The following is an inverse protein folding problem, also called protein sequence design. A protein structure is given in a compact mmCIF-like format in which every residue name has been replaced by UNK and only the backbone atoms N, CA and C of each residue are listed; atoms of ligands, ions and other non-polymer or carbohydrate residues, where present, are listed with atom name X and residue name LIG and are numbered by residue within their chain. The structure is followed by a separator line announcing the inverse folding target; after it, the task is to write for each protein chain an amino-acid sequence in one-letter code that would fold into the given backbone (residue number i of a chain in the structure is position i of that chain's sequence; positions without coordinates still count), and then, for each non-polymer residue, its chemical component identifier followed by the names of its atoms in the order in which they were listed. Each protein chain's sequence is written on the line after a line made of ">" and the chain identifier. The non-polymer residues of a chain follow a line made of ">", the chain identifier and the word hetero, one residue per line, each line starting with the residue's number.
data_IF_184042528318
#
_entry.id   IF_184042528318
#
_cell.length_a   1.000
_cell.length_b   1.000
_cell.length_c   1.000
_cell.angle_alpha   90.00
_cell.angle_beta   90.00
_cell.angle_gamma   90.00
#
_symmetry.space_group_name_H-M   'P 1'
#
loop_
_entity.id
_entity.type
_entity.pdbx_description
1 polymer ?
#
# COMPACT_ATOMS: atom_id res chain seq x y z
N UNK A 1 -21.11 -4.06 14.74
CA UNK A 1 -20.15 -3.35 14.14
C UNK A 1 -20.14 -2.26 12.84
N UNK A 2 -19.89 -0.85 12.76
CA UNK A 2 -20.40 -0.07 11.57
C UNK A 2 -19.94 -0.40 10.81
N UNK A 3 -19.57 -0.94 9.35
CA UNK A 3 -19.18 -0.89 8.35
C UNK A 3 -18.62 0.71 8.23
N UNK A 4 -19.49 1.44 8.45
CA UNK A 4 -18.73 2.71 8.62
C UNK A 4 -17.20 3.23 8.43
N UNK A 5 -16.65 2.52 9.27
CA UNK A 5 -15.21 2.95 9.60
C UNK A 5 -14.36 2.51 8.25
N UNK A 6 -15.01 1.50 7.46
CA UNK A 6 -13.84 1.24 6.52
C UNK A 6 -13.60 2.33 5.48
N UNK A 7 -12.64 3.38 5.85
CA UNK A 7 -12.11 4.17 4.88
C UNK A 7 -11.69 3.56 4.06
N UNK A 8 -11.82 3.72 2.61
CA UNK A 8 -11.23 3.17 1.55
C UNK A 8 -10.32 4.07 0.59
N UNK A 9 -9.38 3.51 1.19
CA UNK A 9 -7.79 4.31 1.11
C UNK A 9 -7.92 5.61 1.77
N UNK A 10 -6.90 5.39 2.99
CA UNK A 10 -6.51 6.89 3.60
C UNK A 10 -6.35 7.65 3.35
N UNK A 11 -6.51 8.08 1.75
CA UNK A 11 -5.95 8.89 0.83
C UNK A 11 -6.15 10.31 2.25
N UNK A 12 -5.32 11.10 1.82
CA UNK A 12 -5.92 12.71 2.55
C UNK A 12 -5.53 13.87 1.18
N UNK A 13 -7.06 14.27 1.02
CA UNK A 13 -7.06 15.22 -0.13
C UNK A 13 -5.83 16.71 0.63
N UNK A 14 -5.03 17.03 -0.12
CA UNK A 14 -4.36 18.22 -0.54
C UNK A 14 -3.75 18.62 -1.32
N UNK A 15 -3.07 19.75 -1.17
CA UNK A 15 -2.54 20.16 -2.51
C UNK A 15 -1.09 21.21 -2.15
N UNK A 16 -0.47 19.94 -1.88
CA UNK A 16 1.06 19.48 -1.29
C UNK A 16 2.00 19.24 -2.76
N UNK A 17 3.30 19.70 -2.85
CA UNK A 17 3.94 19.47 -3.84
C UNK A 17 4.11 18.15 -4.59
N UNK A 18 3.83 17.37 -3.40
CA UNK A 18 3.88 15.47 -3.43
C UNK A 18 2.60 15.26 -3.86
N UNK A 19 0.96 15.69 -3.68
CA UNK A 19 -0.19 15.51 -4.25
C UNK A 19 0.07 15.51 -5.47
N UNK A 20 0.57 16.28 -6.14
CA UNK A 20 0.87 17.46 -7.49
C UNK A 20 1.58 16.42 -8.34
N UNK A 21 2.17 15.59 -7.93
CA UNK A 21 2.93 14.84 -8.67
C UNK A 21 2.23 13.81 -9.07
N UNK A 22 2.52 13.16 -10.58
CA UNK A 22 2.14 12.38 -11.66
C UNK A 22 2.09 10.89 -10.75
N UNK A 23 1.05 9.98 -10.61
CA UNK A 23 0.89 8.68 -10.15
C UNK A 23 2.46 7.82 -9.91
N UNK A 24 2.52 8.31 -11.40
CA UNK A 24 3.51 7.39 -12.00
C UNK A 24 5.31 7.04 -11.39
N UNK A 25 5.40 8.55 -11.14
CA UNK A 25 6.66 9.32 -10.51
C UNK A 25 6.78 8.98 -9.27
N UNK A 26 5.67 9.19 -8.34
CA UNK A 26 5.41 8.28 -7.46
C UNK A 26 6.00 6.66 -7.25
N UNK A 27 4.90 6.26 -7.54
CA UNK A 27 5.20 4.50 -7.77
C UNK A 27 6.22 4.17 -7.94
N UNK A 28 7.28 4.52 -8.99
CA UNK A 28 8.50 4.38 -9.43
C UNK A 28 9.42 5.12 -8.33
N UNK A 29 9.07 6.04 -7.46
CA UNK A 29 10.18 6.81 -6.70
C UNK A 29 10.23 5.95 -5.40
N UNK A 30 8.80 5.10 -4.97
CA UNK A 30 8.70 4.47 -4.15
C UNK A 30 9.51 3.09 -4.04
N UNK A 31 9.72 2.77 -5.16
CA UNK A 31 10.23 1.17 -5.49
C UNK A 31 11.85 1.60 -5.78
N UNK A 32 12.28 2.65 -6.26
CA UNK A 32 13.35 3.07 -6.02
C UNK A 32 14.14 3.56 -3.90
N UNK A 33 13.29 4.04 -3.58
CA UNK A 33 13.34 4.06 -2.28
C UNK A 33 13.30 2.63 -1.53
N UNK A 34 12.37 1.79 -1.49
CA UNK A 34 12.90 0.35 -1.60
C UNK A 34 13.70 -0.22 -1.65
N UNK A 35 14.04 -0.07 -2.40
CA UNK A 35 15.59 -0.72 -3.01
C UNK A 35 16.62 -0.01 -2.26
N UNK A 36 16.74 1.62 -2.24
CA UNK A 36 17.74 2.02 -1.61
C UNK A 36 18.39 1.48 -0.23
N UNK A 37 16.57 1.31 0.75
CA UNK A 37 16.82 0.98 1.66
C UNK A 37 17.15 -0.56 2.08
N UNK A 38 16.64 -1.28 1.22
CA UNK A 38 17.64 -2.65 1.18
C UNK A 38 19.11 -2.65 0.83
N UNK A 39 19.79 -1.74 0.33
CA UNK A 39 20.77 -1.23 -0.08
C UNK A 39 21.97 -0.92 1.15
N UNK A 40 21.15 -0.04 2.24
CA UNK A 40 21.25 0.44 3.04
C UNK A 40 22.25 -0.34 4.51
N UNK A 41 23.63 -0.34 4.33
CA UNK A 41 23.90 -1.21 5.46
C UNK A 41 24.76 -0.36 7.09
N UNK A 42 25.11 0.56 6.40
CA UNK A 42 25.46 1.63 7.05
C UNK A 42 24.97 2.95 8.09
N UNK A 43 24.92 3.21 9.08
CA UNK A 43 24.34 4.60 9.99
C UNK A 43 24.72 5.67 8.92
N UNK A 44 25.75 5.96 8.36
CA UNK A 44 25.62 7.23 7.44
C UNK A 44 24.17 6.75 6.47
N UNK A 45 24.46 5.56 5.30
CA UNK A 45 23.07 5.48 4.80
C UNK A 45 21.60 5.61 5.00
N UNK A 46 21.29 4.79 6.63
CA UNK A 46 20.20 5.16 6.81
C UNK A 46 19.83 6.43 7.34
N UNK A 47 20.82 7.52 7.98
CA UNK A 47 21.04 8.72 8.28
C UNK A 47 20.35 9.62 6.74
N UNK A 48 20.75 9.36 5.60
CA UNK A 48 20.46 10.30 4.41
C UNK A 48 18.95 9.51 4.35
N UNK A 49 19.28 8.20 4.35
CA UNK A 49 17.21 8.14 4.05
C UNK A 49 16.45 8.42 4.90
N UNK A 50 16.63 8.66 6.02
CA UNK A 50 16.15 9.43 7.18
C UNK A 50 15.92 10.59 6.96
N UNK A 51 16.43 11.61 6.30
CA UNK A 51 16.46 13.13 5.85
C UNK A 51 15.84 13.02 4.50
N UNK A 52 15.80 12.44 3.73
CA UNK A 52 15.10 12.40 2.44
C UNK A 52 13.88 11.77 3.15
N UNK A 53 13.29 10.85 3.76
CA UNK A 53 12.05 10.95 4.48
C UNK A 53 11.34 11.85 5.26
N UNK A 54 12.16 12.30 6.01
CA UNK A 54 11.59 13.71 6.93
C UNK A 54 11.26 15.01 6.21
N UNK A 55 11.96 14.68 4.59
CA UNK A 55 11.99 16.04 4.36
C UNK A 55 10.64 15.95 3.59
N UNK A 56 10.45 14.65 2.64
CA UNK A 56 9.39 14.23 1.95
C UNK A 56 7.90 14.28 3.05
N UNK A 57 8.05 13.95 4.09
CA UNK A 57 6.56 14.23 4.90
C UNK A 57 6.62 15.47 5.01
N UNK A 58 7.18 16.19 5.16
CA UNK A 58 7.41 17.91 5.70
C UNK A 58 6.65 18.62 4.21
N UNK A 59 6.79 17.94 3.53
CA UNK A 59 6.25 18.84 2.40
C UNK A 59 5.28 18.06 1.91
N UNK A 60 4.75 16.83 2.25
CA UNK A 60 3.54 16.21 2.05
C UNK A 60 2.65 17.12 2.65
N UNK A 61 2.74 17.67 3.58
CA UNK A 61 1.65 18.23 4.92
C UNK A 61 0.80 16.70 5.61
N UNK A 62 1.23 16.00 5.45
CA UNK A 62 0.06 14.82 5.79
C UNK A 62 0.69 14.90 7.30
N UNK A 63 -0.72 14.75 8.66
CA UNK A 63 -0.37 14.91 9.55
C UNK A 63 0.60 13.55 10.21
N UNK A 64 1.50 14.06 10.91
CA UNK A 64 2.57 12.64 11.71
C UNK A 64 1.96 11.76 12.31
N UNK A 65 0.71 12.20 12.78
CA UNK A 65 -0.20 11.61 13.91
C UNK A 65 -0.87 10.78 13.03
N UNK A 66 -0.97 10.92 11.78
CA UNK A 66 -1.67 10.02 11.12
C UNK A 66 -0.69 8.69 10.87
N UNK A 67 0.68 9.29 9.77
CA UNK A 67 2.09 8.20 9.68
C UNK A 67 1.84 7.50 10.90
N UNK A 68 2.57 7.71 12.30
CA UNK A 68 2.75 7.10 13.98
C UNK A 68 1.28 6.01 14.15
N UNK A 69 0.11 6.35 13.82
CA UNK A 69 -1.12 5.86 14.30
C UNK A 69 -0.91 4.62 13.59
N UNK A 70 -0.51 4.61 11.90
CA UNK A 70 -0.71 3.42 10.94
C UNK A 70 0.70 2.60 11.52
N UNK A 71 1.88 3.22 11.87
CA UNK A 71 2.73 2.20 12.24
C UNK A 71 2.89 1.29 13.62
N UNK A 72 1.45 1.92 14.56
CA UNK A 72 1.81 1.56 15.57
C UNK A 72 1.34 -0.01 16.06
N UNK A 73 0.92 -0.99 14.73
CA UNK A 73 0.43 -2.15 14.98
C UNK A 73 1.60 -2.62 14.74
N UNK A 74 2.37 -2.22 13.77
CA UNK A 74 3.63 -2.99 13.01
C UNK A 74 5.04 -3.03 14.09
N UNK A 75 4.79 -1.67 15.23
CA UNK A 75 5.84 -1.92 16.10
C UNK A 75 5.77 -3.14 17.01
N UNK A 76 4.70 -3.64 17.37
CA UNK A 76 4.65 -4.81 17.44
C UNK A 76 5.23 -6.42 16.79
N UNK A 77 5.08 -6.36 15.28
CA UNK A 77 5.67 -7.02 14.27
C UNK A 77 7.47 -6.92 14.40
N UNK A 78 7.70 -5.54 14.62
CA UNK A 78 9.29 -4.98 14.55
C UNK A 78 9.94 -5.79 15.66
N UNK A 79 9.11 -5.17 16.86
CA UNK A 79 9.55 -5.68 17.92
C UNK A 79 9.76 -7.15 18.06
N UNK A 80 8.84 -7.79 18.00
CA UNK A 80 9.26 -9.46 17.49
C UNK A 80 9.86 -10.18 16.74
N UNK A 81 10.31 -9.30 15.77
CA UNK A 81 11.63 -10.07 14.34
C UNK A 81 12.66 -9.31 15.34
N UNK A 82 12.78 -7.93 15.99
CA UNK A 82 14.01 -7.88 16.54
C UNK A 82 14.35 -8.93 17.51
N UNK A 83 13.72 -9.09 18.55
CA UNK A 83 13.84 -10.19 19.30
C UNK A 83 14.34 -11.45 19.22
N UNK A 84 13.72 -12.12 17.93
CA UNK A 84 14.20 -13.22 16.56
C UNK A 84 16.01 -13.59 16.01
N UNK A 85 15.80 -11.80 15.59
CA UNK A 85 17.12 -11.65 14.92
C UNK A 85 18.35 -11.67 16.59
N UNK A 86 18.19 -10.83 17.25
CA UNK A 86 18.89 -10.82 18.45
C UNK A 86 19.39 -12.35 19.44
N UNK A 87 18.51 -13.22 18.91
CA UNK A 87 18.58 -14.73 18.81
C UNK A 87 19.52 -15.42 18.45
N UNK A 88 19.33 -15.22 16.71
CA UNK A 88 19.47 -15.94 15.75
C UNK A 88 20.78 -15.44 14.76
N UNK A 89 20.96 -14.31 14.98
CA UNK A 89 22.24 -13.53 14.81
C UNK A 89 23.39 -14.24 15.26
N UNK A 90 24.40 -14.87 14.51
CA UNK A 90 26.01 -15.43 14.91
C UNK A 90 26.92 -14.32 14.61
N UNK A 91 27.79 -13.77 15.68
CA UNK A 91 28.82 -13.04 15.60
C UNK A 91 30.02 -13.26 16.38
N UNK A 92 30.74 -12.63 16.58
CA UNK A 92 32.25 -12.84 16.95
C UNK A 92 32.44 -12.37 18.69
N UNK A 93 31.54 -11.29 18.64
CA UNK A 93 31.71 -10.71 19.72
C UNK A 93 30.38 -10.86 21.17
N UNK A 94 30.75 -12.23 21.92
CA UNK A 94 29.40 -12.95 22.66
C UNK A 94 29.15 -11.90 24.31
N UNK A 95 28.08 -10.75 23.97
CA UNK A 95 27.81 -10.50 25.68
C UNK A 95 27.02 -11.29 26.12
N UNK A 96 26.55 -12.10 26.15
CA UNK A 96 25.69 -12.79 27.24
C UNK A 96 25.57 -14.10 26.19
N UNK A 97 25.91 -15.23 27.43
CA UNK A 97 25.55 -16.11 26.40
C UNK A 97 24.37 -16.84 27.97
N UNK A 98 23.23 -17.60 27.57
CA UNK A 98 22.67 -18.03 28.14
C UNK A 98 22.15 -19.21 28.07
N UNK A 99 22.81 -20.62 28.56
CA UNK A 99 22.53 -21.62 27.80
C UNK A 99 22.47 -21.98 26.52
N UNK A 100 21.48 -21.98 25.48
CA UNK A 100 21.53 -21.79 24.21
C UNK A 100 21.44 -20.64 23.08
N UNK A 101 20.96 -19.63 24.27
CA UNK A 101 20.84 -18.22 23.49
C UNK A 101 22.41 -17.33 23.23
N UNK A 102 22.81 -16.94 22.57
CA UNK A 102 23.99 -16.21 22.71
C UNK A 102 23.77 -15.26 21.78
N UNK A 103 23.72 -13.64 22.72
CA UNK A 103 23.44 -12.31 22.47
C UNK A 103 24.93 -12.04 22.07
N UNK A 104 25.24 -11.32 20.61
CA UNK A 104 25.99 -11.00 20.30
C UNK A 104 25.50 -9.37 19.92
N UNK A 105 27.06 -8.52 20.10
CA UNK A 105 27.19 -7.25 19.74
C UNK A 105 26.51 -7.07 18.50
N UNK A 106 26.94 -7.83 17.48
CA UNK A 106 27.00 -7.88 16.17
C UNK A 106 24.88 -8.24 15.53
N UNK A 107 24.51 -9.10 16.60
CA UNK A 107 23.14 -9.39 16.38
C UNK A 107 22.29 -8.04 17.12
N UNK A 108 22.89 -7.29 18.25
CA UNK A 108 22.15 -6.20 19.08
C UNK A 108 22.23 -5.04 17.42
N UNK A 109 23.24 -5.06 16.61
CA UNK A 109 22.92 -3.78 15.55
C UNK A 109 22.54 -4.22 14.46
N UNK A 110 22.27 -5.63 13.88
CA UNK A 110 21.65 -6.08 13.12
C UNK A 110 20.08 -6.22 13.19
N UNK A 111 19.46 -6.26 14.74
CA UNK A 111 18.17 -6.27 15.39
C UNK A 111 17.54 -4.58 14.94
N UNK A 112 18.18 -3.85 15.97
CA UNK A 112 18.44 -2.50 15.53
C UNK A 112 17.90 -1.85 14.02
N UNK A 113 18.88 -2.26 13.30
CA UNK A 113 18.58 -1.93 11.80
C UNK A 113 17.47 -1.99 10.94
N UNK A 114 17.12 -3.45 11.29
CA UNK A 114 16.21 -4.38 10.66
C UNK A 114 14.68 -3.47 11.37
N UNK A 115 14.82 -3.40 12.78
CA UNK A 115 13.25 -2.28 13.14
C UNK A 115 13.13 -1.22 12.45
N UNK A 116 14.55 -0.36 12.28
CA UNK A 116 14.45 0.85 11.50
C UNK A 116 14.15 1.17 10.18
N UNK A 117 14.70 0.09 9.20
CA UNK A 117 14.17 -0.78 8.25
C UNK A 117 12.95 -0.97 7.71
N UNK A 118 12.15 -1.62 8.55
CA UNK A 118 10.71 -1.78 8.85
C UNK A 118 10.03 -0.93 8.94
N UNK A 119 10.27 0.01 9.60
CA UNK A 119 9.32 1.40 10.13
C UNK A 119 10.10 2.08 8.91
N UNK A 120 10.92 2.21 8.26
CA UNK A 120 11.26 3.33 7.01
C UNK A 120 10.57 2.74 5.85
N UNK A 121 10.24 1.68 5.63
CA UNK A 121 9.68 0.91 4.25
C UNK A 121 7.92 1.25 4.41
N UNK A 122 7.71 0.88 6.02
CA UNK A 122 6.14 1.17 5.94
C UNK A 122 5.88 2.99 6.08
N UNK A 123 6.82 3.37 6.80
CA UNK A 123 6.23 4.63 6.34
C UNK A 123 6.13 5.45 4.82
N UNK A 124 7.45 4.91 4.17
CA UNK A 124 7.64 4.86 3.17
C UNK A 124 6.36 4.81 2.18
N UNK A 125 5.84 3.56 1.90
CA UNK A 125 4.65 3.07 1.22
C UNK A 125 3.18 3.71 2.07
N UNK A 126 3.13 4.26 3.08
CA UNK A 126 1.87 5.15 3.93
C UNK A 126 1.98 6.42 2.77
N UNK A 127 3.10 6.92 2.97
CA UNK A 127 3.02 8.31 2.30
C UNK A 127 2.74 8.42 0.60
N UNK A 128 3.20 7.32 -0.09
CA UNK A 128 2.63 6.87 -1.10
C UNK A 128 0.22 6.85 -1.29
N UNK A 129 0.24 6.31 -0.35
CA UNK A 129 -1.60 5.45 0.31
C UNK A 129 -1.96 7.04 0.53
N UNK A 130 -1.54 7.86 1.19
CA UNK A 130 -1.82 9.29 2.02
C UNK A 130 -1.93 10.23 0.76
N UNK A 131 -1.14 9.97 0.04
CA UNK A 131 -1.07 11.25 -1.13
C UNK A 131 -1.27 10.85 -2.42
N UNK A 132 -2.05 9.46 -2.26
CA UNK A 132 -2.81 9.18 -4.06
C UNK A 132 -3.72 8.50 -3.95
N UNK A 133 -4.67 9.10 -4.74
CA UNK A 133 -6.29 8.00 -4.71
C UNK A 133 -6.23 6.91 -5.45
N UNK A 134 -6.86 5.69 -4.42
CA UNK A 134 -7.13 4.43 -5.32
C UNK A 134 -6.75 4.24 -7.19
N UNK A 135 -7.80 5.48 -7.15
CA UNK A 135 -7.94 5.35 -8.63
C UNK A 135 -7.09 5.73 -9.59
N UNK A 136 -6.65 7.09 -9.39
CA UNK A 136 -4.67 7.15 -9.14
C UNK A 136 -4.17 6.39 -9.36
N UNK A 137 -3.69 5.29 -8.25
CA UNK A 137 -2.66 4.44 -9.00
C UNK A 137 -3.16 3.35 -9.32
N UNK A 138 -4.22 3.17 -9.63
CA UNK A 138 -4.98 2.31 -10.64
C UNK A 138 -4.39 2.54 -12.32
N UNK A 139 -4.93 4.10 -12.29
CA UNK A 139 -4.36 4.42 -13.55
C UNK A 139 -2.61 4.76 -13.98
N UNK A 140 -1.78 4.98 -13.00
CA UNK A 140 -0.50 5.04 -12.51
C UNK A 140 0.08 3.43 -13.41
N UNK A 141 -0.38 2.58 -12.42
CA UNK A 141 -0.33 1.16 -12.54
C UNK A 141 -0.39 0.98 -13.86
N UNK A 142 -1.43 0.97 -14.56
CA UNK A 142 -1.65 0.78 -15.92
C UNK A 142 -0.69 1.60 -16.52
N UNK A 143 -0.44 2.05 -16.75
CA UNK A 143 0.41 3.17 -18.08
C UNK A 143 2.03 2.65 -17.17
N UNK A 144 1.96 2.38 -16.38
CA UNK A 144 3.72 1.76 -15.92
C UNK A 144 3.94 0.26 -16.72
N UNK A 145 2.69 -0.44 -16.67
CA UNK A 145 2.63 -1.52 -17.34
C UNK A 145 1.71 -1.76 -18.53
N UNK A 146 2.00 -0.52 -19.30
CA UNK A 146 1.29 -0.55 -20.74
C UNK A 146 2.67 -1.97 -21.97
N UNK A 147 3.79 -1.34 -21.31
CA UNK A 147 5.14 -2.08 -22.29
C UNK A 147 4.45 -3.88 -22.19
N UNK A 148 3.66 -4.66 -20.94
CA UNK A 148 3.61 -5.96 -21.10
C UNK A 148 2.65 -6.00 -21.90
N UNK A 149 1.81 -4.97 -22.50
CA UNK A 149 1.00 -5.05 -23.85
C UNK A 149 0.97 -6.04 -24.49
N UNK A 150 2.78 -5.54 -24.91
CA UNK A 150 3.57 -6.24 -26.04
C UNK A 150 3.50 -7.81 -25.75
N UNK A 151 3.62 -7.95 -25.29
CA UNK A 151 3.93 -9.74 -24.35
C UNK A 151 2.41 -10.63 -23.99
N UNK A 152 1.33 -9.68 -24.52
CA UNK A 152 -0.05 -10.15 -24.39
C UNK A 152 -0.95 -10.14 -22.95
N UNK A 153 -0.37 -9.59 -22.39
CA UNK A 153 -1.23 -9.15 -21.27
C UNK A 153 -2.34 -8.54 -21.37
N UNK A 154 -3.28 -8.64 -20.91
CA UNK A 154 -4.48 -7.82 -20.89
C UNK A 154 -4.88 -6.39 -19.56
N UNK A 155 -3.40 -5.61 -19.76
CA UNK A 155 -3.24 -4.42 -18.69
C UNK A 155 -4.50 -3.95 -18.31
N UNK A 156 -5.13 -3.70 -19.95
CA UNK A 156 -6.40 -2.24 -19.56
C UNK A 156 -7.30 -2.78 -19.29
N UNK A 157 -7.52 -3.78 -19.56
CA UNK A 157 -8.66 -5.12 -18.73
C UNK A 157 -8.85 -5.22 -17.47
N UNK A 158 -7.58 -5.49 -16.86
CA UNK A 158 -7.33 -5.39 -15.55
C UNK A 158 -7.45 -3.88 -14.86
N UNK A 159 -6.80 -3.44 -15.52
CA UNK A 159 -6.94 -1.57 -15.01
C UNK A 159 -8.74 -0.88 -15.06
N UNK A 160 -9.16 -1.49 -15.44
CA UNK A 160 -10.72 -1.12 -16.12
C UNK A 160 -11.38 -2.04 -15.14
N UNK A 161 -11.07 -3.45 -14.76
CA UNK A 161 -11.80 -4.48 -13.64
C UNK A 161 -11.50 -3.26 -12.80
N UNK A 162 -10.28 -3.40 -12.22
CA UNK A 162 -10.12 -2.57 -10.92
C UNK A 162 -10.59 -1.22 -10.51
N UNK A 163 -10.91 -0.24 -11.70
CA UNK A 163 -11.36 0.69 -11.77
C UNK A 163 -13.04 0.51 -11.19
N UNK A 164 -13.94 -0.37 -11.73
CA UNK A 164 -14.92 -0.65 -11.72
C UNK A 164 -14.83 -1.26 -10.77
N UNK A 165 -14.52 -1.78 -9.48
CA UNK A 165 -14.07 -2.59 -8.31
C UNK A 165 -14.49 -1.51 -7.51
N UNK A 166 -13.00 -0.63 -7.19
CA UNK A 166 -12.90 0.79 -6.77
C UNK A 166 -14.13 1.27 -6.24
N UNK A 167 -14.99 1.72 -7.69
CA UNK A 167 -16.15 2.16 -7.96
C UNK A 167 -17.59 2.01 -7.33
N UNK A 168 -17.43 0.51 -7.37
CA UNK A 168 -18.75 -0.66 -6.56
C UNK A 168 -18.73 -0.65 -5.23
N UNK A 169 -17.11 -0.81 -4.62
CA UNK A 169 -16.87 -0.48 -2.99
C UNK A 169 -17.89 -0.02 -2.07
N UNK A 170 -18.02 1.19 -2.37
CA UNK A 170 -18.80 2.21 -1.44
C UNK A 170 -20.48 1.88 -1.33
N UNK A 171 -20.47 1.01 -2.69
CA UNK A 171 -22.28 0.69 -3.12
C UNK A 171 -22.53 -0.23 -2.33
N UNK A 172 -21.64 -1.37 -2.79
CA UNK A 172 -21.75 -2.25 -1.89
C UNK A 172 -21.69 -2.54 -0.33
N UNK A 173 -20.62 -1.98 0.32
CA UNK A 173 -20.80 -1.41 1.61
C UNK A 173 -22.83 -0.79 2.18
N UNK A 174 -22.60 -0.12 1.14
CA UNK A 174 -24.40 0.51 1.87
C UNK A 174 -25.62 -0.35 1.49
N UNK A 175 -25.11 -1.04 0.16
CA UNK A 175 -25.87 -2.20 0.65
C UNK A 175 -25.95 -3.66 1.33
N UNK A 176 -24.78 -3.94 1.68
CA UNK A 176 -24.44 -4.40 2.79
C UNK A 176 -25.10 -4.34 4.19
N UNK A 177 -25.08 -2.85 4.11
CA UNK A 177 -25.72 -2.50 6.10
C UNK A 177 -26.94 -2.41 5.23
N UNK A 178 -27.63 -2.60 4.56
CA UNK A 178 -29.29 -2.63 4.20
C UNK A 178 -29.28 -3.86 4.87
N UNK A 179 -29.04 -4.94 3.98
CA UNK A 179 -29.12 -5.89 4.07
C UNK A 179 -29.10 -6.62 5.55
N UNK A 180 -28.11 -6.24 5.87
CA UNK A 180 -28.13 -6.22 7.40
C UNK A 180 -29.08 -5.80 8.84
N UNK A 181 -29.12 -4.63 8.13
CA UNK A 181 -30.58 -3.76 9.11
C UNK A 181 -31.49 -4.79 8.89
N UNK A 182 -32.23 -5.02 7.89
CA UNK A 182 -33.35 -6.14 6.97
C UNK A 182 -32.96 -7.26 8.05
N UNK A 183 -32.42 -8.11 7.85
CA UNK A 183 -31.70 -9.43 8.24
C UNK A 183 -32.02 -9.57 9.74
N UNK A 184 -31.26 -8.28 10.39
CA UNK A 184 -31.41 -8.15 11.98
C UNK A 184 -32.96 -7.78 12.50
N UNK A 185 -33.34 -7.45 11.84
CA UNK A 185 -34.95 -7.23 11.85
C UNK A 185 -35.49 -8.22 11.53
N UNK A 186 -35.16 -9.07 11.37
CA UNK A 186 -35.73 -11.02 11.03
C UNK A 186 -35.23 -11.64 12.10
N UNK A 187 -34.64 -11.29 12.89
CA UNK A 187 -33.88 -12.08 14.37
C UNK A 187 -32.93 -12.55 14.00
N UNK A 188 -32.00 -12.36 13.17
CA UNK A 188 -31.03 -12.70 12.31
C UNK A 188 -29.44 -12.07 13.28
N UNK A 189 -28.72 -12.75 14.31
CA UNK A 189 -28.03 -12.47 15.09
C UNK A 189 -26.52 -12.86 14.56
N UNK A 190 -25.60 -11.70 14.19
CA UNK A 190 -24.25 -11.93 13.77
C UNK A 190 -23.24 -12.36 14.50
N UNK A 191 -23.45 -12.23 15.94
CA UNK A 191 -22.73 -11.72 16.73
C UNK A 191 -22.33 -12.61 17.72
N UNK A 192 -23.22 -13.19 18.17
CA UNK A 192 -23.03 -14.54 19.33
C UNK A 192 -23.14 -15.54 18.54
N UNK A 193 -22.86 -16.75 19.57
CA UNK A 193 -22.64 -18.18 19.39
C UNK A 193 -20.73 -18.45 18.69
N UNK A 194 -20.60 -19.65 18.11
CA UNK A 194 -19.48 -20.27 17.92
C UNK A 194 -19.16 -19.67 16.89
N UNK A 195 -17.68 -19.67 16.44
CA UNK A 195 -17.37 -18.93 15.00
C UNK A 195 -18.16 -20.14 13.29
N UNK A 196 -18.56 -20.98 13.91
CA UNK A 196 -19.65 -21.89 12.53
C UNK A 196 -20.78 -21.18 12.42
N UNK A 197 -21.50 -20.96 13.49
CA UNK A 197 -22.71 -20.52 13.86
C UNK A 197 -22.73 -19.04 13.28
N UNK A 198 -22.35 -18.00 13.61
CA UNK A 198 -21.42 -17.08 12.76
C UNK A 198 -20.99 -17.32 11.57
N UNK A 199 -20.80 -17.54 10.81
CA UNK A 199 -20.06 -18.16 9.53
C UNK A 199 -21.34 -18.62 8.52
N UNK A 200 -22.51 -19.49 9.05
CA UNK A 200 -23.60 -19.34 8.99
C UNK A 200 -24.63 -18.47 8.84
N UNK A 201 -24.70 -17.73 9.85
CA UNK A 201 -25.82 -16.66 9.92
C UNK A 201 -25.18 -15.02 9.20
N UNK A 202 -23.77 -15.66 8.53
CA UNK A 202 -23.43 -14.54 7.37
C UNK A 202 -24.38 -15.21 5.91
N UNK A 203 -24.16 -16.12 5.77
CA UNK A 203 -25.32 -17.14 4.49
C UNK A 203 -26.52 -16.01 3.82
N UNK A 204 -27.17 -15.16 4.69
CA UNK A 204 -28.71 -14.84 4.43
C UNK A 204 -28.00 -13.69 4.22
N UNK A 205 -26.80 -12.88 4.40
CA UNK A 205 -26.30 -11.52 3.81
C UNK A 205 -25.58 -11.90 2.56
N UNK A 206 -24.88 -12.83 2.60
CA UNK A 206 -24.01 -13.13 1.04
C UNK A 206 -24.99 -13.78 0.21
N UNK A 207 -25.91 -14.15 0.66
CA UNK A 207 -27.00 -14.93 -1.20
C UNK A 207 -27.09 -13.38 -2.03
N UNK A 208 -28.09 -12.67 -1.05
CA UNK A 208 -28.68 -11.46 -1.36
C UNK A 208 -27.71 -10.39 -2.07
N UNK A 209 -26.66 -10.42 -1.32
CA UNK A 209 -25.39 -9.30 -2.19
C UNK A 209 -24.57 -9.81 -3.36
N UNK A 210 -24.82 -11.09 -3.54
CA UNK A 210 -23.87 -11.97 -4.72
C UNK A 210 -25.32 -11.35 -5.89
N UNK A 211 -26.40 -11.92 -5.93
CA UNK A 211 -27.20 -11.77 -7.03
C UNK A 211 -27.44 -10.53 -7.11
N UNK A 212 -27.13 -9.35 -6.00
CA UNK A 212 -27.68 -7.95 -6.68
C UNK A 212 -26.53 -7.79 -7.06
N UNK A 213 -25.08 -7.75 -7.07
CA UNK A 213 -23.78 -7.79 -7.52
C UNK A 213 -23.88 -8.48 -8.86
N UNK A 214 -23.99 -9.38 -9.02
CA UNK A 214 -24.36 -9.96 -10.86
C UNK A 214 -25.62 -9.37 -11.55
N UNK A 215 -26.55 -8.84 -10.65
CA UNK A 215 -27.71 -7.98 -11.75
C UNK A 215 -26.59 -6.53 -12.36
N UNK A 216 -26.38 -5.92 -11.15
CA UNK A 216 -25.14 -4.90 -11.31
C UNK A 216 -24.37 -4.98 -12.50
N UNK A 217 -23.63 -5.99 -12.51
CA UNK A 217 -22.75 -6.28 -13.71
C UNK A 217 -23.30 -6.82 -15.13
N UNK A 218 -24.50 -6.96 -14.82
CA UNK A 218 -25.51 -7.19 -16.45
C UNK A 218 -25.52 -5.98 -16.60
N UNK A 219 -26.03 -4.91 -15.84
CA UNK A 219 -26.69 -3.61 -16.22
C UNK A 219 -25.71 -2.44 -16.75
N UNK A 220 -24.28 -3.28 -15.79
CA UNK A 220 -23.00 -1.93 -16.28
C UNK A 220 -22.50 -3.06 -17.89
N UNK A 221 -22.54 -4.37 -18.20
CA UNK A 221 -22.38 -4.34 -19.49
C UNK A 221 -23.25 -4.25 -20.45
N UNK A 222 -24.44 -4.08 -20.46
CA UNK A 222 -25.60 -3.93 -21.59
C UNK A 222 -25.31 -2.34 -21.65
N UNK A 223 -24.91 -1.41 -20.19
CA UNK A 223 -24.78 -0.16 -20.66
C UNK A 223 -23.61 0.57 -21.69
N UNK A 224 -22.37 -0.54 -21.37
CA UNK A 224 -21.07 -1.03 -22.06
C UNK A 224 -21.46 -0.95 -23.53
N UNK A 225 -22.30 -2.08 -23.92
CA UNK A 225 -22.34 -2.37 -24.83
C UNK A 225 -23.44 -1.35 -25.88
N UNK A 226 -24.39 -0.83 -25.27
CA UNK A 226 -24.86 0.09 -25.85
C UNK A 226 -24.18 1.49 -25.81
N UNK A 227 -23.28 1.66 -25.34
CA UNK A 227 -21.94 2.62 -25.69
C UNK A 227 -20.86 2.57 -26.45
N UNK A 228 -21.53 1.23 -27.04
CA UNK A 228 -20.65 0.81 -28.53
C UNK A 228 -18.86 0.28 -27.64
N UNK A 229 -18.72 -0.24 -26.40
CA UNK A 229 -17.80 -0.62 -26.09
C UNK A 229 -17.05 -1.75 -27.17
N UNK A 230 -16.20 -1.90 -27.17
CA UNK A 230 -15.14 -2.94 -28.17
C UNK A 230 -13.73 -3.20 -27.22
N UNK A 231 -13.96 -3.16 -26.65
CA UNK A 231 -12.23 -3.48 -25.99
C UNK A 231 -11.25 -2.20 -25.48
N UNK A 232 -9.66 -1.98 -25.13
CA UNK A 232 -9.08 -1.09 -24.84
C UNK A 232 -8.32 -0.22 -26.32
N UNK A 233 -8.93 -1.03 -27.61
CA UNK A 233 -8.11 -0.67 -29.26
C UNK A 233 -8.74 0.69 -29.36
N UNK A 234 -8.00 1.80 -29.21
CA UNK A 234 -8.20 2.58 -30.27
C UNK A 234 -9.04 3.67 -29.35
N UNK A 235 -8.87 3.48 -28.08
CA UNK A 235 -10.16 4.25 -27.32
C UNK A 235 -9.03 5.67 -26.49
N UNK A 236 -9.80 7.01 -26.53
CA UNK A 236 -9.18 7.57 -25.75
C UNK A 236 -9.53 8.07 -24.54
N UNK A 237 -8.55 8.58 -23.91
CA UNK A 237 -8.76 8.69 -22.42
C UNK A 237 -9.72 10.60 -22.07
N UNK A 238 -10.79 10.49 -21.26
CA UNK A 238 -11.28 11.99 -20.88
C UNK A 238 -9.88 12.60 -19.85
N UNK A 239 -9.74 12.13 -18.79
CA UNK A 239 -8.47 12.18 -18.41
C UNK A 239 -7.14 11.79 -17.97
N UNK A 240 -6.32 12.06 -18.86
CA UNK A 240 -4.40 12.04 -19.37
C UNK A 240 -3.83 12.36 -18.00
N UNK A 241 -3.25 11.25 -17.60
CA UNK A 241 -1.66 11.76 -16.98
C UNK A 241 -0.43 12.80 -17.62
N UNK A 242 -0.34 13.34 -16.47
CA UNK A 242 0.65 14.51 -17.42
C UNK A 242 2.00 14.64 -17.08
N UNK A 243 2.93 14.27 -17.25
CA UNK A 243 4.33 14.25 -16.63
C UNK A 243 4.41 15.92 -16.23
N UNK A 244 5.26 16.25 -15.41
CA UNK A 244 5.62 17.31 -14.99
C UNK A 244 7.17 17.45 -14.93
N UNK A 245 7.57 18.47 -15.29
CA UNK A 245 9.59 18.75 -15.15
C UNK A 245 9.49 18.54 -13.67
N UNK A 246 8.72 18.40 -12.30
CA UNK A 246 8.88 18.29 -11.05
C UNK A 246 9.28 16.93 -11.20
N UNK A 247 8.24 15.75 -12.19
CA UNK A 247 8.28 15.14 -11.60
C UNK A 247 9.62 14.05 -12.15
N UNK A 248 10.45 14.67 -13.27
CA UNK A 248 11.45 14.28 -13.54
C UNK A 248 12.77 14.93 -12.50
N UNK A 249 12.83 15.77 -12.08
CA UNK A 249 13.61 15.73 -11.10
C UNK A 249 13.12 15.62 -9.87
N UNK A 250 12.32 15.36 -9.59
CA UNK A 250 11.68 13.99 -8.12
C UNK A 250 12.76 12.76 -8.68
N UNK A 251 12.33 12.06 -9.92
CA UNK A 251 13.23 10.22 -10.34
C UNK A 251 14.81 11.02 -10.11
N UNK A 252 14.71 11.85 -10.62
CA UNK A 252 15.80 11.93 -10.83
C UNK A 252 17.05 12.13 -9.13
N UNK A 253 16.93 12.91 -8.37
CA UNK A 253 17.05 12.37 -6.86
C UNK A 253 16.69 11.57 -6.29
N UNK A 254 15.62 10.88 -6.84
CA UNK A 254 15.66 9.42 -5.67
C UNK A 254 16.87 8.49 -6.18
N UNK A 255 16.80 8.46 -7.61
CA UNK A 255 18.02 7.86 -8.19
C UNK A 255 19.39 8.22 -7.89
N UNK A 256 19.34 8.90 -7.73
CA UNK A 256 20.99 9.87 -7.39
C UNK A 256 20.91 9.51 -5.68
N UNK A 257 20.07 9.45 -4.67
CA UNK A 257 20.22 9.04 -3.48
C UNK A 257 20.20 7.66 -3.71
N UNK A 258 19.05 6.59 -4.71
CA UNK A 258 19.85 5.45 -4.52
C UNK A 258 21.31 4.73 -5.01
N UNK A 259 21.65 5.76 -6.26
CA UNK A 259 23.16 5.37 -6.00
C UNK A 259 24.05 5.96 -5.30
N UNK A 260 24.07 7.28 -4.68
CA UNK A 260 25.06 7.05 -3.20
C UNK A 260 24.75 6.65 -2.16
N UNK A 261 23.72 6.19 -1.84
CA UNK A 261 23.55 4.86 -0.73
C UNK A 261 23.93 3.85 -1.07
N UNK A 262 24.18 3.14 -2.18
CA UNK A 262 24.62 2.15 -2.92
C UNK A 262 26.13 1.77 -2.96
N UNK A 263 27.02 3.01 -3.31
CA UNK A 263 27.96 3.58 -2.88
C UNK A 263 28.87 3.88 -2.20
N UNK A 264 27.93 4.12 -0.60
CA UNK A 264 28.60 3.96 0.85
C UNK A 264 28.04 2.81 1.62
N UNK A 265 27.06 2.16 0.98
CA UNK A 265 27.38 0.63 1.11
C UNK A 265 28.07 -0.27 0.85
N UNK A 266 29.16 -0.03 -0.28
CA UNK A 266 30.10 -0.71 -0.90
C UNK A 266 31.36 -0.23 -0.33
N UNK A 267 31.08 0.95 0.20
CA UNK A 267 33.06 1.66 1.09
C UNK A 267 32.60 1.01 2.66
N UNK A 268 31.81 0.52 2.54
CA UNK A 268 31.59 0.40 4.62
C UNK A 268 30.96 1.59 5.69
N UNK A 269 30.79 2.80 4.72
CA UNK A 269 30.25 3.93 5.48
C UNK A 269 28.90 3.98 5.38
#
# INVERSE_FOLDING_TARGET
>A
MALKDITLGQYFPGNSFVHRLDPRSKILAVVMYIIALVLCKSFVSYGVMFLLRATAIKVSKVPLKSILGGLKPIVFLACFTAVLNLFTTPGQTVLVKVWVLTITLEGVFNAFFMVVRIMMLIAGTFLLTYTTSPILLTDGLESLLSPLKKVGAPIHELAMMMSIALRFIPTLIEETDKIMSAQRARGADFESGNLIQRAKALIPLLVPLFISSFRRADELAVAMECRCYRGGAGRTRLRQLKYQNIDTITLILFTAVTILVGVLGRFGL
#
